data_IF_809227816351
#
_entry.id   IF_809227816351
#
_cell.length_a   1.000
_cell.length_b   1.000
_cell.length_c   1.000
_cell.angle_alpha   90.00
_cell.angle_beta   90.00
_cell.angle_gamma   90.00
#
_symmetry.space_group_name_H-M   'P 1'
#
loop_
_entity.id
_entity.type
_entity.pdbx_description
1 polymer ?
#
# COMPACT_ATOMS: atom_id res chain seq x y z
N UNK A 1 -16.80 23.00 -41.14
CA UNK A 1 -15.98 21.83 -40.59
C UNK A 1 -16.10 20.53 -41.55
N UNK A 2 -17.64 20.62 -42.80
CA UNK A 2 -17.47 19.46 -43.26
C UNK A 2 -16.83 18.87 -44.32
N UNK A 3 -15.51 19.38 -44.50
CA UNK A 3 -14.20 18.83 -45.34
C UNK A 3 -13.50 17.77 -45.56
N UNK A 4 -13.31 17.85 -43.68
CA UNK A 4 -12.63 16.57 -43.62
C UNK A 4 -13.28 15.33 -43.51
N UNK A 5 -14.49 15.31 -43.14
CA UNK A 5 -15.01 14.39 -42.60
C UNK A 5 -15.68 13.40 -44.09
N UNK A 6 -15.82 14.46 -45.24
CA UNK A 6 -16.08 14.21 -46.93
C UNK A 6 -14.87 13.36 -46.76
N UNK A 7 -13.57 14.47 -46.71
CA UNK A 7 -11.82 13.65 -47.47
C UNK A 7 -11.74 12.16 -46.81
N UNK A 8 -12.24 11.91 -45.54
CA UNK A 8 -11.67 10.77 -44.95
C UNK A 8 -12.54 9.39 -45.14
N UNK A 9 -13.96 10.13 -45.93
CA UNK A 9 -14.70 8.98 -46.24
C UNK A 9 -14.40 8.42 -47.83
N UNK A 10 -13.76 9.38 -48.39
CA UNK A 10 -13.11 9.51 -50.15
C UNK A 10 -12.24 8.46 -49.94
N UNK A 11 -11.27 8.61 -48.98
CA UNK A 11 -9.50 8.53 -49.35
C UNK A 11 -9.90 7.51 -48.00
N UNK A 12 -9.89 6.47 -47.94
CA UNK A 12 -9.98 5.56 -46.73
C UNK A 12 -8.57 5.29 -45.89
N UNK A 13 -7.47 5.13 -47.26
CA UNK A 13 -6.12 5.46 -46.66
C UNK A 13 -5.96 6.67 -45.36
N UNK A 14 -6.26 7.79 -45.46
CA UNK A 14 -5.99 8.99 -44.41
C UNK A 14 -6.86 8.60 -43.20
N UNK A 15 -7.69 7.52 -42.83
CA UNK A 15 -8.42 7.23 -41.84
C UNK A 15 -7.18 6.68 -40.29
N UNK A 16 -6.40 6.06 -40.52
CA UNK A 16 -5.52 5.59 -39.58
C UNK A 16 -4.49 6.72 -39.24
N UNK A 17 -4.23 7.79 -40.05
CA UNK A 17 -3.56 8.62 -39.67
C UNK A 17 -4.52 10.23 -38.95
N UNK A 18 -5.65 10.00 -39.33
CA UNK A 18 -6.50 10.68 -38.30
C UNK A 18 -6.67 10.54 -37.47
N UNK A 19 -6.48 8.92 -36.77
CA UNK A 19 -7.02 8.64 -35.66
C UNK A 19 -6.05 8.07 -34.60
N UNK A 20 -4.49 8.45 -35.19
CA UNK A 20 -3.00 8.49 -34.68
C UNK A 20 -3.55 9.76 -34.06
N UNK A 21 -3.73 10.67 -34.94
CA UNK A 21 -3.23 12.34 -34.78
C UNK A 21 -4.68 12.79 -33.18
N UNK A 22 -5.68 12.22 -33.60
CA UNK A 22 -7.19 12.63 -33.35
C UNK A 22 -6.88 11.76 -32.21
N UNK A 23 -6.25 11.00 -31.57
CA UNK A 23 -6.36 9.99 -30.50
C UNK A 23 -5.27 10.39 -29.85
N UNK A 24 -3.66 10.90 -30.33
CA UNK A 24 -2.90 11.96 -29.68
C UNK A 24 -3.30 13.26 -28.99
N UNK A 25 -4.06 13.63 -29.49
CA UNK A 25 -4.79 14.83 -29.09
C UNK A 25 -6.06 14.62 -27.55
N UNK A 26 -6.54 13.56 -27.84
CA UNK A 26 -7.65 13.62 -27.04
C UNK A 26 -6.16 12.82 -26.21
N UNK A 27 -5.67 11.69 -25.67
CA UNK A 27 -4.79 11.40 -25.22
C UNK A 27 -4.20 12.53 -24.48
N UNK A 28 -3.59 13.28 -25.11
CA UNK A 28 -3.11 14.37 -24.56
C UNK A 28 -3.62 15.38 -22.93
N UNK A 29 -4.88 15.67 -23.71
CA UNK A 29 -5.84 16.19 -22.87
C UNK A 29 -6.36 15.15 -21.69
N UNK A 30 -6.74 14.08 -22.01
CA UNK A 30 -7.04 13.26 -21.21
C UNK A 30 -6.53 13.06 -19.96
N UNK A 31 -4.55 12.98 -19.99
CA UNK A 31 -3.59 12.95 -19.19
C UNK A 31 -3.27 14.12 -18.28
N UNK A 32 -3.23 15.04 -19.50
CA UNK A 32 -3.16 16.25 -18.49
C UNK A 32 -4.35 16.81 -17.49
N UNK A 33 -5.49 16.23 -17.91
CA UNK A 33 -6.83 16.49 -16.70
C UNK A 33 -6.71 15.69 -16.17
N UNK A 34 -6.09 14.35 -16.22
CA UNK A 34 -6.05 13.22 -15.01
C UNK A 34 -5.59 13.90 -13.97
N UNK A 35 -3.98 14.59 -14.28
CA UNK A 35 -2.82 14.49 -13.60
C UNK A 35 -3.34 16.10 -12.78
N UNK A 36 -4.03 17.02 -13.25
CA UNK A 36 -4.63 18.18 -12.89
C UNK A 36 -5.61 17.61 -11.62
N UNK A 37 -6.22 16.83 -11.77
CA UNK A 37 -7.00 16.35 -10.85
C UNK A 37 -6.96 15.47 -9.45
N UNK A 38 -5.77 14.38 -9.76
CA UNK A 38 -5.83 13.61 -9.25
C UNK A 38 -4.30 13.71 -8.21
N UNK A 39 -3.29 14.43 -9.23
CA UNK A 39 -1.81 14.62 -8.75
C UNK A 39 -1.92 15.59 -7.45
N UNK A 40 -1.21 15.06 -6.39
CA UNK A 40 -0.83 15.44 -5.14
C UNK A 40 0.14 16.49 -5.11
N UNK A 41 0.92 16.90 -6.02
CA UNK A 41 1.98 17.75 -6.53
C UNK A 41 1.33 19.28 -6.47
N UNK A 42 0.48 19.79 -7.04
CA UNK A 42 -0.54 20.85 -7.01
C UNK A 42 -1.55 20.95 -6.52
N UNK A 43 -1.87 22.34 -6.14
CA UNK A 43 -3.25 22.63 -5.55
C UNK A 43 -4.00 23.40 -6.22
N UNK A 44 -4.86 22.86 -7.24
CA UNK A 44 -5.61 23.72 -8.15
C UNK A 44 -7.17 23.97 -7.10
N UNK A 45 -7.39 23.75 -6.53
CA UNK A 45 -8.68 23.80 -5.84
C UNK A 45 -8.22 24.90 -4.37
N UNK A 46 -7.40 25.12 -4.02
CA UNK A 46 -7.29 25.59 -2.98
C UNK A 46 -8.32 25.84 -1.83
N UNK A 47 -9.41 25.94 -2.54
CA UNK A 47 -10.64 25.87 -1.22
C UNK A 47 -11.37 24.75 -0.39
N UNK A 48 -11.05 23.73 -1.32
CA UNK A 48 -11.65 22.37 -1.12
C UNK A 48 -10.96 21.06 -1.12
N UNK A 49 -9.68 21.72 -1.39
CA UNK A 49 -8.35 20.44 -0.82
C UNK A 49 -7.34 21.15 -1.28
N UNK A 50 -7.21 22.33 -0.07
CA UNK A 50 -5.93 23.06 0.47
C UNK A 50 -4.19 21.84 -0.08
N UNK A 51 -4.69 20.85 0.62
CA UNK A 51 -3.26 20.12 0.83
C UNK A 51 -3.10 18.61 0.07
N UNK A 52 -2.86 18.61 -1.31
CA UNK A 52 -3.65 17.31 -1.87
C UNK A 52 -2.60 16.49 -1.89
N UNK A 53 -1.03 16.70 -1.08
CA UNK A 53 -0.26 16.04 -0.45
C UNK A 53 -0.41 14.98 0.74
N UNK A 54 -2.00 15.44 1.29
CA UNK A 54 -2.18 14.79 2.74
C UNK A 54 -2.88 13.90 2.58
N UNK A 55 -3.52 13.69 1.39
CA UNK A 55 -4.62 12.35 0.92
C UNK A 55 -4.23 11.26 0.44
N UNK A 56 -2.66 11.21 0.48
CA UNK A 56 -2.34 9.92 -0.96
C UNK A 56 -1.86 9.04 0.28
N UNK A 57 -2.63 7.97 0.13
CA UNK A 57 -2.56 6.46 1.44
C UNK A 57 -1.39 5.85 0.44
N UNK A 58 -1.37 4.79 1.14
CA UNK A 58 0.30 3.77 0.85
C UNK A 58 -0.37 2.82 -0.28
N UNK A 59 -1.56 2.29 -0.34
CA UNK A 59 -2.09 1.64 -1.19
C UNK A 59 -2.71 2.51 -2.13
N UNK A 60 -2.42 3.60 -2.46
CA UNK A 60 -2.93 4.62 -4.21
C UNK A 60 -1.54 4.68 -4.57
N UNK A 61 -1.87 4.04 -5.78
CA UNK A 61 -0.58 4.54 -6.96
C UNK A 61 -0.57 6.16 -7.45
N UNK A 62 0.12 7.07 -7.15
CA UNK A 62 0.05 8.62 -7.42
C UNK A 62 0.71 8.39 -8.75
N UNK A 63 1.17 7.51 -10.05
CA UNK A 63 1.44 7.71 -11.30
C UNK A 63 0.30 7.05 -12.27
N UNK A 64 0.63 7.74 -13.07
CA UNK A 64 -0.55 7.92 -14.42
C UNK A 64 -0.42 6.36 -14.54
N UNK A 65 0.20 5.45 -14.27
CA UNK A 65 0.52 3.82 -14.44
C UNK A 65 1.44 3.37 -13.16
N UNK A 66 0.79 2.06 -12.99
CA UNK A 66 1.65 1.25 -12.57
C UNK A 66 2.16 -0.22 -13.11
N UNK A 67 3.11 -0.89 -13.52
CA UNK A 67 3.06 -2.01 -14.15
C UNK A 67 3.09 -2.99 -13.15
N UNK A 68 3.02 -2.66 -11.20
CA UNK A 68 2.94 -3.78 -10.54
C UNK A 68 1.50 -3.60 -9.36
N UNK A 69 0.54 -3.71 -10.19
CA UNK A 69 -1.02 -2.94 -9.22
C UNK A 69 -1.03 -4.33 -8.23
N UNK A 70 -0.53 -5.67 -8.07
CA UNK A 70 -0.42 -6.02 -6.70
C UNK A 70 0.56 -5.48 -5.53
N UNK A 71 1.60 -4.91 -5.83
CA UNK A 71 2.49 -4.03 -5.16
C UNK A 71 1.41 -3.25 -4.62
N UNK A 72 0.61 -2.41 -5.04
CA UNK A 72 -0.35 -1.62 -4.75
C UNK A 72 -1.20 -1.90 -3.47
N UNK A 73 -2.24 -3.12 -4.14
CA UNK A 73 -3.17 -3.94 -3.85
C UNK A 73 -2.88 -4.55 -2.32
N UNK A 74 -1.75 -4.89 -2.28
CA UNK A 74 -0.92 -5.42 -1.25
C UNK A 74 -0.85 -4.38 0.64
N UNK A 75 -0.83 -3.09 -0.22
CA UNK A 75 -1.15 -1.89 0.68
C UNK A 75 -2.29 -1.00 1.36
N UNK A 76 -3.02 -1.92 0.71
CA UNK A 76 -4.52 -0.73 1.33
C UNK A 76 -5.00 -1.06 2.07
N UNK A 77 -4.97 -2.30 2.98
CA UNK A 77 -5.15 -2.24 5.03
C UNK A 77 -3.83 -2.16 5.75
N UNK A 78 -3.01 -1.13 4.76
CA UNK A 78 -1.87 -0.57 6.14
C UNK A 78 -2.14 0.09 6.68
N UNK A 79 -2.24 0.94 7.90
CA UNK A 79 -2.57 1.61 8.16
C UNK A 79 -1.69 2.98 7.94
N UNK A 80 -2.12 4.23 8.08
CA UNK A 80 -1.00 5.41 7.44
C UNK A 80 -0.04 5.61 8.29
N UNK A 81 1.03 5.71 8.12
CA UNK A 81 2.18 5.75 9.35
C UNK A 81 1.97 7.06 9.58
N UNK A 82 1.35 8.29 8.74
CA UNK A 82 1.21 9.60 8.83
C UNK A 82 0.31 9.84 10.52
N UNK A 83 -0.64 8.81 10.21
CA UNK A 83 -1.79 8.68 11.66
C UNK A 83 -1.22 9.09 12.91
N UNK A 84 0.07 8.46 13.16
CA UNK A 84 1.29 8.53 14.36
C UNK A 84 1.29 9.79 14.86
N UNK A 85 1.23 10.75 13.35
CA UNK A 85 1.87 12.29 13.85
C UNK A 85 0.90 13.23 13.97
N UNK A 86 -0.29 12.70 13.89
CA UNK A 86 -1.86 13.82 13.47
C UNK A 86 -2.56 13.06 14.84
N UNK A 87 -2.49 12.49 15.45
CA UNK A 87 -3.33 12.48 16.87
C UNK A 87 -2.58 13.98 17.61
N UNK A 88 -3.98 14.69 18.06
CA UNK A 88 -3.54 15.60 18.95
C UNK A 88 -3.07 14.99 20.18
N UNK A 89 -1.87 15.89 20.63
CA UNK A 89 -0.99 15.51 21.82
C UNK A 89 -1.98 15.39 23.24
N UNK A 90 -3.57 16.01 23.17
CA UNK A 90 -3.97 15.96 24.02
C UNK A 90 -5.44 15.40 24.15
N UNK A 91 -5.56 14.70 23.30
CA UNK A 91 -7.16 13.23 23.29
C UNK A 91 -6.37 11.90 23.02
N UNK A 92 -5.29 11.29 22.89
CA UNK A 92 -4.98 10.21 23.23
C UNK A 92 -3.71 9.22 23.68
N UNK A 93 -2.91 10.08 24.49
CA UNK A 93 -1.68 9.60 25.16
C UNK A 93 -1.68 8.77 26.13
N UNK A 94 -3.25 8.61 26.55
CA UNK A 94 -3.66 7.47 27.25
C UNK A 94 -3.74 6.24 26.44
N UNK A 95 -4.57 6.22 25.25
CA UNK A 95 -5.86 5.02 24.62
C UNK A 95 -4.40 4.40 23.65
N UNK A 96 -3.81 5.29 23.09
CA UNK A 96 -2.41 5.10 22.18
C UNK A 96 -1.44 4.41 22.66
N UNK A 97 -1.11 4.78 24.19
CA UNK A 97 0.03 3.81 25.35
C UNK A 97 -0.80 2.53 25.35
N UNK A 98 -1.93 2.91 25.53
CA UNK A 98 -2.88 1.44 26.50
C UNK A 98 -2.86 0.15 25.30
N UNK A 99 -2.82 0.51 24.03
CA UNK A 99 -3.21 -0.29 22.97
C UNK A 99 -1.68 -0.52 22.73
N UNK A 100 -0.60 0.23 22.32
CA UNK A 100 0.77 -0.40 22.36
C UNK A 100 1.19 -1.42 23.67
N UNK A 101 0.57 -1.01 25.05
CA UNK A 101 0.62 -1.96 26.08
C UNK A 101 0.17 -3.41 26.02
N UNK A 102 -1.00 -3.19 25.46
CA UNK A 102 -1.14 -4.71 25.38
C UNK A 102 -1.49 -5.10 24.17
N UNK A 103 -0.75 -4.98 23.25
CA UNK A 103 0.45 -5.42 21.64
C UNK A 103 0.92 -5.95 22.40
N UNK A 104 2.01 -5.28 23.17
CA UNK A 104 2.97 -5.59 23.68
C UNK A 104 3.22 -6.65 25.08
N UNK A 105 1.96 -6.64 25.60
CA UNK A 105 1.32 -7.88 26.51
C UNK A 105 1.14 -8.83 25.73
N UNK A 106 0.14 -9.13 24.77
CA UNK A 106 -0.29 -10.17 23.86
C UNK A 106 1.11 -10.53 23.25
N UNK A 107 2.04 -9.92 23.01
CA UNK A 107 2.94 -10.48 22.31
C UNK A 107 4.54 -11.12 23.04
N UNK A 108 4.27 -10.65 24.71
CA UNK A 108 4.80 -11.08 25.68
C UNK A 108 4.16 -12.52 26.11
N UNK A 109 3.04 -12.81 26.17
CA UNK A 109 2.00 -14.28 26.32
C UNK A 109 2.47 -14.99 25.17
N UNK A 110 2.14 -14.55 24.17
CA UNK A 110 2.93 -15.52 23.10
C UNK A 110 4.16 -16.33 23.21
N UNK A 111 4.99 -15.11 23.09
CA UNK A 111 6.63 -15.54 23.43
C UNK A 111 6.42 -16.68 24.75
N UNK A 112 6.17 -16.33 25.96
CA UNK A 112 5.73 -17.04 26.86
C UNK A 112 5.03 -18.50 26.94
N UNK A 113 3.90 -18.21 25.70
CA UNK A 113 3.51 -19.80 25.57
C UNK A 113 4.09 -20.27 25.08
N UNK A 114 4.91 -19.84 23.43
CA UNK A 114 5.90 -20.37 23.18
C UNK A 114 7.38 -21.43 23.83
N UNK A 115 7.89 -20.11 25.12
CA UNK A 115 8.84 -21.16 26.01
C UNK A 115 8.47 -21.63 26.63
N UNK A 116 7.02 -21.74 26.73
CA UNK A 116 6.50 -23.30 28.14
C UNK A 116 6.00 -24.05 27.24
N UNK A 117 5.87 -24.06 25.81
CA UNK A 117 6.07 -25.50 24.98
C UNK A 117 7.00 -26.29 24.66
N UNK A 118 8.05 -25.09 24.25
CA UNK A 118 9.44 -25.48 24.05
C UNK A 118 10.45 -26.08 25.28
N UNK A 119 10.19 -25.46 26.49
CA UNK A 119 10.73 -25.95 27.58
C UNK A 119 10.20 -27.23 28.17
N UNK A 120 8.77 -27.79 27.79
CA UNK A 120 8.10 -28.80 28.33
C UNK A 120 8.73 -29.95 27.19
N UNK A 121 9.22 -29.53 26.33
CA UNK A 121 9.84 -30.52 25.16
C UNK A 121 11.51 -30.86 25.26
N UNK A 122 11.86 -29.89 25.83
CA UNK A 122 13.16 -29.99 26.96
C UNK A 122 13.14 -30.73 27.59
N UNK A 123 12.21 -30.32 28.65
CA UNK A 123 12.25 -31.21 30.19
C UNK A 123 12.01 -32.62 29.92
N UNK A 124 10.88 -32.90 28.94
CA UNK A 124 11.17 -34.70 28.52
C UNK A 124 11.80 -35.07 28.29
N UNK A 125 12.49 -34.37 27.21
CA UNK A 125 13.96 -35.19 26.53
C UNK A 125 15.41 -35.07 27.73
N UNK A 126 15.04 -33.89 28.24
CA UNK A 126 15.70 -33.98 29.95
C UNK A 126 15.36 -35.52 31.12
N UNK A 127 14.45 -35.93 30.84
CA UNK A 127 13.90 -37.39 31.98
C UNK A 127 14.40 -38.47 30.73
N UNK A 128 14.01 -38.24 29.90
CA UNK A 128 14.35 -39.48 28.63
C UNK A 128 16.16 -39.61 29.18
N UNK A 129 16.91 -38.78 29.36
CA UNK A 129 18.35 -38.83 28.64
C UNK A 129 18.26 -39.29 30.67
N UNK A 130 17.79 -39.03 31.43
CA UNK A 130 18.48 -39.76 32.81
C UNK A 130 17.81 -41.13 33.09
N UNK A 131 17.36 -41.45 32.27
CA UNK A 131 16.74 -43.06 32.83
C UNK A 131 17.02 -43.98 32.20
N UNK A 132 18.23 -43.89 31.32
CA UNK A 132 19.21 -45.09 30.67
C UNK A 132 19.61 -44.68 29.19
N UNK A 133 20.82 -44.30 29.29
CA UNK A 133 22.20 -44.58 28.48
C UNK A 133 23.25 -44.43 28.88
N UNK A 134 24.22 -44.72 29.94
CA UNK A 134 25.87 -44.45 29.64
C UNK A 134 26.10 -45.31 28.57
N UNK A 135 26.39 -44.66 27.15
CA UNK A 135 26.89 -45.49 25.85
C UNK A 135 28.26 -44.63 25.93
N UNK A 136 29.46 -45.19 26.37
CA UNK A 136 30.47 -45.08 26.01
C UNK A 136 31.05 -45.61 24.70
N UNK A 137 31.79 -44.87 23.89
CA UNK A 137 32.21 -44.97 22.78
C UNK A 137 33.50 -44.84 22.30
N UNK A 138 34.59 -44.98 22.40
CA UNK A 138 36.10 -44.30 21.89
C UNK A 138 36.44 -42.97 22.05
#
# INVERSE_FOLDING_TARGET
MASLARLLRREPALQPLAVAVGGGVIAALAVSTHYLRKSPDVSINKKGRPEPWNDVQQGQNTKFMSYQPDFWASRKDHPDPRAMFRVPVDANSAQASEAKQQAAAKAKLDTMAGFATEGQHDSVQGRVNFDGQRAVEH
#
